data_IF_848103799586
#
_entry.id   IF_848103799586
#
_cell.length_a   1.000
_cell.length_b   1.000
_cell.length_c   1.000
_cell.angle_alpha   90.00
_cell.angle_beta   90.00
_cell.angle_gamma   90.00
#
_symmetry.space_group_name_H-M   'P 1'
#
loop_
_entity.id
_entity.type
_entity.pdbx_description
1 polymer ?
#
# COMPACT_ATOMS: atom_id res chain seq x y z
N UNK A 1 4.57 -2.83 18.49
CA UNK A 1 5.71 -2.32 17.78
C UNK A 1 5.28 -1.28 16.93
N UNK A 2 6.36 -0.08 16.59
CA UNK A 2 6.74 1.23 16.54
C UNK A 2 5.95 1.02 14.40
N UNK A 3 4.69 0.53 14.13
CA UNK A 3 4.86 0.39 12.94
C UNK A 3 3.13 0.97 12.15
N UNK A 4 2.95 1.54 11.46
CA UNK A 4 2.04 1.90 10.67
C UNK A 4 1.33 0.91 9.84
N UNK A 5 -0.23 0.63 9.93
CA UNK A 5 -0.32 -0.18 8.98
C UNK A 5 -1.99 0.12 8.87
N UNK A 6 -2.22 0.00 7.65
CA UNK A 6 -3.78 0.41 6.61
C UNK A 6 -4.31 -0.97 6.21
N UNK A 7 -5.97 -1.60 6.78
CA UNK A 7 -6.23 -2.50 6.23
C UNK A 7 -7.71 -2.44 6.24
N UNK A 8 -8.26 -2.89 5.25
CA UNK A 8 -9.86 -2.95 5.18
C UNK A 8 -10.84 -3.74 6.05
N UNK A 9 -10.22 -4.21 7.45
CA UNK A 9 -10.74 -5.12 8.36
C UNK A 9 -9.40 -5.94 8.73
N UNK A 10 -10.19 -7.01 9.80
CA UNK A 10 -9.43 -8.08 9.96
C UNK A 10 -10.46 -9.45 9.78
N UNK A 11 -9.08 -10.58 9.70
CA UNK A 11 -10.01 -11.89 9.33
C UNK A 11 -9.19 -12.94 9.80
N UNK A 12 -9.99 -13.51 10.83
CA UNK A 12 -9.35 -14.71 11.32
C UNK A 12 -8.65 -15.72 10.81
N UNK A 13 -8.95 -15.82 9.29
CA UNK A 13 -8.90 -17.29 8.64
C UNK A 13 -7.32 -16.68 7.72
N UNK A 14 -6.39 -17.65 8.14
CA UNK A 14 -5.31 -17.71 7.16
C UNK A 14 -5.59 -17.60 5.61
N UNK A 15 -4.89 -16.85 4.71
CA UNK A 15 -4.74 -17.23 3.26
C UNK A 15 -3.96 -18.89 2.86
N UNK A 16 -3.98 -19.27 1.90
CA UNK A 16 -3.79 -20.49 1.14
C UNK A 16 -2.21 -20.11 0.76
N UNK A 17 -1.72 -20.53 1.33
CA UNK A 17 0.47 -20.61 0.37
C UNK A 17 -0.21 -21.21 -0.71
N UNK A 18 -0.45 -20.37 -1.69
CA UNK A 18 -0.15 -21.30 -3.15
C UNK A 18 0.86 -20.66 -4.04
N UNK A 19 1.31 -18.86 -3.60
CA UNK A 19 2.02 -18.55 -4.06
C UNK A 19 2.16 -17.98 -5.47
N UNK A 20 0.81 -17.87 -6.03
CA UNK A 20 0.35 -16.90 -7.26
C UNK A 20 0.53 -15.46 -6.74
N UNK A 21 0.96 -14.70 -7.71
CA UNK A 21 1.04 -13.52 -7.68
C UNK A 21 2.57 -12.87 -8.20
N UNK A 22 2.39 -11.56 -8.62
CA UNK A 22 3.04 -10.63 -8.91
C UNK A 22 4.08 -9.79 -8.22
N UNK A 23 5.02 -9.37 -8.80
CA UNK A 23 5.85 -8.36 -8.04
C UNK A 23 6.13 -7.43 -8.81
N UNK A 24 6.23 -5.73 -8.37
CA UNK A 24 6.55 -4.80 -9.14
C UNK A 24 5.59 -4.50 -10.41
N UNK A 25 4.67 -4.49 -9.95
CA UNK A 25 3.61 -4.53 -11.00
C UNK A 25 2.74 -3.27 -10.59
N UNK A 26 2.12 -2.61 -11.71
CA UNK A 26 1.20 -1.40 -11.02
C UNK A 26 0.02 -2.04 -10.96
N UNK A 27 -0.83 -1.38 -9.57
CA UNK A 27 -2.30 -1.77 -8.96
C UNK A 27 -2.82 -0.90 -8.74
N UNK A 28 -4.20 -1.22 -9.13
CA UNK A 28 -5.23 0.11 -8.98
C UNK A 28 -6.66 -0.40 -8.38
N UNK A 29 -6.64 0.12 -6.55
CA UNK A 29 -7.24 0.09 -5.52
C UNK A 29 -7.99 1.42 -5.06
N UNK A 30 -9.14 1.47 -4.53
CA UNK A 30 -9.98 2.78 -4.26
C UNK A 30 -9.73 3.83 -4.88
N UNK A 31 -10.13 3.83 -6.12
CA UNK A 31 -9.68 5.02 -7.12
C UNK A 31 -8.29 4.98 -7.82
N UNK A 32 -6.87 4.99 -6.92
CA UNK A 32 -5.61 5.07 -6.91
C UNK A 32 -4.83 4.32 -7.55
N UNK A 33 -4.43 4.35 -8.69
CA UNK A 33 -3.15 3.75 -9.02
C UNK A 33 -1.68 3.79 -8.51
N UNK A 34 -1.11 3.19 -7.96
CA UNK A 34 -0.22 2.48 -7.72
C UNK A 34 1.23 2.24 -8.07
N UNK A 35 2.30 2.76 -8.20
CA UNK A 35 2.92 2.77 -9.38
C UNK A 35 4.66 1.98 -8.51
N UNK A 36 5.12 0.95 -9.36
CA UNK A 36 6.59 0.60 -8.46
C UNK A 36 7.34 2.13 -8.72
N UNK A 37 8.19 2.41 -7.46
CA UNK A 37 9.18 3.83 -7.47
C UNK A 37 8.24 4.97 -7.15
N UNK A 38 7.19 4.94 -7.13
CA UNK A 38 6.38 6.13 -6.67
C UNK A 38 6.11 5.76 -5.09
N UNK A 39 6.23 7.08 -4.51
CA UNK A 39 6.40 7.61 -2.31
C UNK A 39 4.45 7.02 -2.21
N UNK A 40 4.22 6.87 -1.48
CA UNK A 40 3.12 6.80 -0.59
C UNK A 40 3.13 7.49 1.27
N UNK A 41 2.16 8.00 1.22
CA UNK A 41 1.78 9.04 2.49
C UNK A 41 0.80 8.69 3.25
N UNK A 42 0.83 8.48 4.15
CA UNK A 42 -0.79 8.10 5.10
C UNK A 42 -0.65 8.53 6.37
N UNK A 43 -1.78 9.36 7.02
CA UNK A 43 -1.54 9.46 8.33
C UNK A 43 -3.59 9.03 8.59
N UNK A 44 -4.28 9.76 10.01
CA UNK A 44 -5.30 9.57 10.13
C UNK A 44 -6.50 9.83 9.16
N UNK A 45 -6.25 11.14 8.08
CA UNK A 45 -6.91 11.47 7.08
C UNK A 45 -7.16 10.42 5.89
N UNK A 46 -5.97 10.34 5.32
CA UNK A 46 -5.51 9.07 4.75
C UNK A 46 -4.79 8.58 4.04
N UNK A 47 -4.48 8.43 2.52
CA UNK A 47 -3.17 7.81 1.90
C UNK A 47 -3.32 8.67 0.41
N UNK A 48 -2.13 9.34 0.34
CA UNK A 48 -1.33 9.71 -1.41
C UNK A 48 -0.55 9.01 -1.61
N UNK A 49 -0.73 9.05 -3.03
CA UNK A 49 0.67 8.97 -3.65
C UNK A 49 1.03 9.68 -4.90
N UNK A 50 2.77 10.10 -4.82
CA UNK A 50 3.26 10.82 -5.51
C UNK A 50 4.22 10.26 -6.12
N UNK A 51 4.39 10.64 -7.32
CA UNK A 51 5.55 10.37 -8.25
C UNK A 51 7.28 10.74 -7.72
N UNK A 52 7.31 12.09 -7.20
CA UNK A 52 8.10 12.21 -6.10
C UNK A 52 8.47 12.48 -4.80
N UNK A 53 9.61 12.94 -4.14
CA UNK A 53 9.22 13.01 -2.62
C UNK A 53 8.52 14.16 -2.28
N UNK A 54 7.58 13.93 -1.43
CA UNK A 54 7.06 15.51 -1.15
C UNK A 54 7.63 16.26 0.13
N UNK A 55 8.83 15.38 0.88
CA UNK A 55 9.31 15.83 2.16
C UNK A 55 11.03 15.75 1.78
N UNK A 56 11.35 16.68 2.19
CA UNK A 56 13.03 16.98 2.34
C UNK A 56 13.52 15.73 3.45
N UNK A 57 14.46 14.92 3.08
CA UNK A 57 15.21 14.32 3.35
C UNK A 57 15.89 14.90 4.78
#
# INVERSE_FOLDING_TARGET
MPLGVKALGTNPVKSAKQHPGDRNVVVTFAGVTFKPGHYVYSDSDGIIVSETPLHQT
#
